data_IF_071220491147
#
_entry.id   IF_071220491147
#
_cell.length_a   1.000
_cell.length_b   1.000
_cell.length_c   1.000
_cell.angle_alpha   90.00
_cell.angle_beta   90.00
_cell.angle_gamma   90.00
#
_symmetry.space_group_name_H-M   'P 1'
#
loop_
_entity.id
_entity.type
_entity.pdbx_description
1 polymer ?
#
# COMPACT_ATOMS: atom_id res chain seq x y z
N UNK A 1 -26.38 -28.23 28.92
CA UNK A 1 -26.32 -27.66 27.18
C UNK A 1 -26.87 -26.05 28.61
N UNK A 2 -26.02 -25.34 28.41
CA UNK A 2 -25.35 -24.80 27.17
C UNK A 2 -23.59 -24.07 27.47
N UNK A 3 -22.39 -24.42 26.99
CA UNK A 3 -21.55 -23.80 26.63
C UNK A 3 -21.65 -22.78 25.28
N UNK A 4 -22.72 -22.38 24.68
CA UNK A 4 -22.74 -21.83 23.74
C UNK A 4 -22.29 -20.60 23.84
N UNK A 5 -22.13 -19.69 24.81
CA UNK A 5 -21.61 -18.24 24.88
C UNK A 5 -20.11 -17.64 24.91
N UNK A 6 -19.84 -18.95 25.15
CA UNK A 6 -17.95 -18.84 24.83
C UNK A 6 -16.96 -18.74 23.94
N UNK A 7 -17.97 -18.39 22.43
CA UNK A 7 -17.16 -17.89 21.47
C UNK A 7 -16.96 -16.61 20.93
N UNK A 8 -16.29 -15.60 22.10
CA UNK A 8 -16.15 -14.71 21.57
C UNK A 8 -15.06 -14.34 20.40
N UNK A 9 -15.06 -14.87 19.25
CA UNK A 9 -14.71 -15.03 18.18
C UNK A 9 -15.15 -13.90 16.98
N UNK A 10 -14.32 -12.90 15.85
CA UNK A 10 -14.74 -11.88 15.39
C UNK A 10 -16.01 -11.99 14.89
N UNK A 11 -16.60 -11.13 15.51
CA UNK A 11 -18.20 -10.07 15.79
C UNK A 11 -18.14 -9.25 14.47
N UNK A 12 -19.07 -9.23 14.09
CA UNK A 12 -19.14 -7.75 13.27
C UNK A 12 -18.56 -7.75 12.06
N UNK A 13 -18.31 -5.74 11.95
CA UNK A 13 -17.26 -5.81 11.56
C UNK A 13 -15.56 -5.81 11.31
N UNK A 14 -15.60 -6.58 12.11
CA UNK A 14 -13.86 -7.98 12.60
C UNK A 14 -14.05 -8.87 10.83
N UNK A 15 -15.11 -9.10 10.73
CA UNK A 15 -15.05 -10.43 9.71
C UNK A 15 -14.88 -9.15 8.49
N UNK A 16 -15.36 -8.16 8.15
CA UNK A 16 -14.95 -7.46 6.99
C UNK A 16 -13.15 -7.08 6.81
N UNK A 17 -12.69 -6.63 8.13
CA UNK A 17 -11.20 -6.15 8.08
C UNK A 17 -10.94 -7.27 8.06
N UNK A 18 -11.11 -8.27 8.34
CA UNK A 18 -10.56 -10.41 8.04
C UNK A 18 -10.02 -10.13 6.33
N UNK A 19 -11.07 -10.20 5.83
CA UNK A 19 -11.83 -10.27 4.50
C UNK A 19 -10.64 -9.25 3.99
N UNK A 20 -10.78 -7.97 4.30
CA UNK A 20 -9.75 -6.68 3.56
C UNK A 20 -8.15 -7.35 3.45
N UNK A 21 -7.62 -7.60 4.86
CA UNK A 21 -6.59 -8.10 5.06
C UNK A 21 -6.35 -9.43 4.06
N UNK A 22 -7.00 -9.68 3.92
CA UNK A 22 -6.33 -11.45 3.22
C UNK A 22 -6.49 -10.76 1.38
N UNK A 23 -7.58 -9.60 1.46
CA UNK A 23 -7.11 -9.48 -0.10
C UNK A 23 -6.03 -8.74 -0.52
N UNK A 24 -5.85 -7.44 0.58
CA UNK A 24 -4.44 -6.82 0.71
C UNK A 24 -3.37 -7.13 0.18
N UNK A 25 -2.71 -8.15 0.53
CA UNK A 25 -1.36 -8.87 0.24
C UNK A 25 -1.80 -8.89 -1.50
N UNK A 26 -2.59 -9.88 -1.81
CA UNK A 26 -2.91 -10.23 -3.08
C UNK A 26 -2.95 -8.90 -3.88
N UNK A 27 -4.12 -8.45 -3.67
CA UNK A 27 -3.97 -6.99 -4.82
C UNK A 27 -2.45 -6.05 -4.92
N UNK A 28 -1.84 -5.77 -3.18
CA UNK A 28 -0.79 -5.42 -3.72
C UNK A 28 0.68 -5.75 -4.37
N UNK A 29 0.71 -7.21 -4.64
CA UNK A 29 1.30 -8.53 -5.63
C UNK A 29 0.84 -8.24 -6.96
N UNK A 30 -0.49 -8.26 -7.33
CA UNK A 30 -0.83 -8.11 -8.42
C UNK A 30 -1.34 -6.64 -9.26
N UNK A 31 -1.08 -5.53 -8.90
CA UNK A 31 -0.41 -4.13 -8.73
C UNK A 31 0.62 -4.11 -9.40
N UNK A 32 1.69 -4.72 -8.09
CA UNK A 32 2.90 -4.41 -8.47
C UNK A 32 3.58 -5.35 -9.51
N UNK A 33 2.92 -6.09 -10.08
CA UNK A 33 3.16 -6.93 -11.14
C UNK A 33 2.85 -6.24 -12.59
N UNK A 34 1.68 -5.91 -12.59
CA UNK A 34 1.21 -5.18 -13.81
C UNK A 34 1.64 -3.82 -13.86
N UNK A 35 2.46 -3.24 -12.88
CA UNK A 35 3.33 -1.78 -12.72
C UNK A 35 4.57 -2.18 -13.33
N UNK A 36 4.90 -3.07 -12.65
CA UNK A 36 6.13 -3.14 -12.98
C UNK A 36 6.79 -4.34 -14.19
N UNK A 37 5.62 -5.15 -14.44
CA UNK A 37 6.05 -6.35 -15.80
C UNK A 37 6.31 -5.21 -17.11
N UNK A 38 5.67 -4.27 -17.45
CA UNK A 38 5.90 -3.67 -18.68
C UNK A 38 7.42 -2.96 -18.74
N UNK A 39 7.80 -2.42 -17.31
CA UNK A 39 9.15 -1.64 -16.73
C UNK A 39 10.56 -2.84 -17.59
N UNK A 40 10.21 -3.86 -16.92
CA UNK A 40 11.47 -5.26 -17.00
C UNK A 40 11.29 -5.79 -18.53
N UNK A 41 9.90 -6.10 -19.02
CA UNK A 41 9.65 -7.05 -20.35
C UNK A 41 9.94 -6.47 -20.95
N UNK A 42 9.16 -5.17 -21.77
CA UNK A 42 9.03 -4.09 -22.60
C UNK A 42 9.59 -3.40 -22.84
N UNK A 43 11.13 -3.49 -22.28
CA UNK A 43 12.46 -2.61 -22.44
C UNK A 43 12.30 -1.08 -22.05
N UNK A 44 10.77 -0.38 -20.91
CA UNK A 44 10.71 0.92 -20.60
C UNK A 44 11.75 1.51 -20.18
N UNK A 45 12.50 0.44 -19.17
CA UNK A 45 13.74 0.32 -18.20
C UNK A 45 14.90 1.16 -19.09
N UNK A 46 14.94 0.45 -20.38
CA UNK A 46 16.00 1.26 -20.89
C UNK A 46 15.86 2.54 -21.87
N UNK A 47 14.02 2.82 -21.94
CA UNK A 47 13.36 4.06 -22.36
C UNK A 47 13.95 5.34 -21.78
N UNK A 48 13.92 4.90 -20.38
CA UNK A 48 13.68 5.99 -18.82
C UNK A 48 15.53 5.77 -18.20
N UNK A 49 16.02 4.95 -18.43
CA UNK A 49 17.56 5.25 -18.26
C UNK A 49 18.90 5.10 -18.83
N UNK A 50 18.75 4.98 -20.56
CA UNK A 50 19.52 5.18 -22.06
C UNK A 50 19.71 6.49 -21.99
N UNK A 51 21.00 7.21 -21.97
CA UNK A 51 21.31 8.69 -22.04
C UNK A 51 20.43 8.91 -23.90
N UNK A 52 20.16 8.05 -24.25
CA UNK A 52 20.30 8.56 -25.90
C UNK A 52 18.53 8.45 -25.91
N UNK A 53 18.22 8.73 -25.18
CA UNK A 53 16.43 8.33 -25.10
C UNK A 53 16.33 9.81 -24.56
N UNK A 54 15.11 10.17 -25.36
CA UNK A 54 13.95 11.40 -25.28
C UNK A 54 13.79 11.72 -23.74
N UNK A 55 13.39 10.50 -22.97
CA UNK A 55 12.91 10.16 -21.92
C UNK A 55 14.09 9.70 -20.62
N UNK A 56 15.11 10.52 -20.72
CA UNK A 56 16.40 9.96 -19.97
C UNK A 56 16.02 10.86 -19.15
N UNK A 57 15.84 10.41 -17.94
CA UNK A 57 16.38 11.09 -16.50
C UNK A 57 17.32 10.78 -15.60
N UNK A 58 18.51 10.95 -15.02
CA UNK A 58 19.91 10.16 -14.31
C UNK A 58 18.91 9.71 -12.71
N UNK A 59 17.81 10.00 -12.72
CA UNK A 59 17.01 9.62 -11.51
C UNK A 59 15.96 8.52 -11.08
N UNK A 60 15.69 8.03 -12.50
CA UNK A 60 14.42 7.50 -13.56
C UNK A 60 14.91 5.58 -12.42
N UNK A 61 16.69 6.23 -12.42
CA UNK A 61 16.91 4.17 -11.72
C UNK A 61 16.62 3.86 -10.56
N UNK A 62 16.97 5.18 -9.96
CA UNK A 62 16.79 5.29 -8.34
C UNK A 62 15.29 5.37 -7.83
N UNK A 63 14.11 6.20 -8.56
CA UNK A 63 13.12 5.92 -8.43
C UNK A 63 12.39 4.96 -8.62
N UNK A 64 12.59 3.86 -9.72
CA UNK A 64 12.07 2.59 -9.93
C UNK A 64 12.21 1.66 -8.63
N UNK A 65 13.84 1.87 -8.46
CA UNK A 65 14.15 0.89 -7.06
C UNK A 65 13.70 1.54 -5.72
N UNK A 66 13.18 2.53 -5.66
CA UNK A 66 12.60 2.70 -4.49
C UNK A 66 11.05 2.57 -4.28
N UNK A 67 10.25 3.10 -5.36
CA UNK A 67 8.73 2.42 -5.97
C UNK A 67 8.77 0.68 -5.41
N UNK A 68 9.89 -0.01 -5.90
CA UNK A 68 10.03 -1.78 -5.64
C UNK A 68 10.26 -1.73 -4.00
N UNK A 69 11.09 -1.07 -3.61
CA UNK A 69 11.21 -1.16 -2.39
C UNK A 69 10.44 -1.11 -1.37
N UNK A 70 9.76 0.03 -1.58
CA UNK A 70 8.59 0.54 -1.22
C UNK A 70 7.43 -0.69 -1.03
N UNK A 71 7.36 -0.70 -2.42
CA UNK A 71 6.00 -2.09 -2.69
C UNK A 71 6.13 -3.06 -2.22
N UNK A 72 7.57 -3.79 -2.09
CA UNK A 72 8.33 -5.13 -1.13
C UNK A 72 7.64 -4.78 0.18
N UNK A 73 8.65 -3.69 0.63
CA UNK A 73 8.08 -3.57 2.17
C UNK A 73 6.15 -3.66 2.65
N UNK A 74 5.70 -2.73 1.75
CA UNK A 74 4.62 -2.81 1.82
C UNK A 74 3.88 -4.09 2.02
N UNK A 75 4.20 -4.92 0.85
CA UNK A 75 3.45 -6.80 0.81
C UNK A 75 4.01 -7.03 2.41
N UNK A 76 5.06 -7.28 2.88
CA UNK A 76 5.81 -7.82 3.75
C UNK A 76 4.86 -7.06 5.12
N UNK A 77 4.69 -5.98 5.26
CA UNK A 77 3.77 -5.23 6.69
C UNK A 77 2.10 -6.07 6.32
N UNK A 78 1.82 -6.36 5.36
CA UNK A 78 0.68 -6.82 5.04
C UNK A 78 0.73 -7.76 5.24
N UNK A 79 1.40 -8.67 5.00
CA UNK A 79 1.19 -10.15 5.56
C UNK A 79 1.70 -10.21 7.37
N UNK A 80 2.42 -9.46 8.03
CA UNK A 80 2.71 -9.24 9.13
C UNK A 80 1.26 -8.78 9.90
N UNK A 81 0.42 -7.98 9.29
CA UNK A 81 -0.79 -7.81 10.03
C UNK A 81 -2.22 -8.95 9.72
N UNK A 82 -1.29 -9.44 8.84
CA UNK A 82 -3.00 -10.52 8.79
C UNK A 82 -2.35 -11.49 9.40
N UNK A 83 -1.26 -12.08 9.96
CA UNK A 83 -0.33 -13.02 10.87
C UNK A 83 -0.63 -12.16 12.05
N UNK A 84 -0.74 -10.97 12.88
CA UNK A 84 -1.19 -10.90 14.22
C UNK A 84 -2.76 -10.23 14.21
N UNK A 85 -3.62 -10.41 13.06
CA UNK A 85 -5.03 -10.00 12.93
C UNK A 85 -5.19 -11.80 13.34
N UNK A 86 -4.89 -12.87 13.07
CA UNK A 86 -5.29 -13.79 12.88
C UNK A 86 -4.53 -14.73 14.75
N UNK A 87 -3.94 -13.90 14.63
CA UNK A 87 -3.12 -14.20 16.24
C UNK A 87 -4.00 -13.70 17.41
N UNK A 88 -4.91 -12.98 16.78
CA UNK A 88 -5.47 -12.01 18.03
C UNK A 88 -4.37 -10.95 19.11
N UNK A 89 -3.54 -10.74 18.35
CA UNK A 89 -2.28 -9.83 19.07
C UNK A 89 -2.44 -8.43 19.31
N UNK A 90 -2.55 -8.07 20.73
CA UNK A 90 -2.77 -7.16 20.97
C UNK A 90 -1.96 -5.53 20.40
N UNK A 91 -1.07 -5.72 19.82
CA UNK A 91 -0.23 -4.67 18.94
C UNK A 91 -0.79 -4.63 17.69
N UNK A 92 -1.57 -5.68 17.17
CA UNK A 92 -2.67 -5.65 15.75
C UNK A 92 -3.04 -4.03 15.59
N UNK A 93 -3.77 -3.67 16.24
CA UNK A 93 -4.70 -2.14 16.19
C UNK A 93 -3.65 -0.92 16.07
N UNK A 94 -2.43 -0.85 17.03
CA UNK A 94 -1.93 0.07 16.60
C UNK A 94 -0.69 0.18 15.49
N UNK A 95 -0.30 -1.42 15.29
CA UNK A 95 0.12 -1.43 14.22
C UNK A 95 -0.55 -1.53 12.78
N UNK A 96 -1.61 -1.49 12.91
CA UNK A 96 -2.97 -1.21 11.34
C UNK A 96 -3.18 -0.15 11.30
N UNK A 97 -3.08 1.09 12.34
CA UNK A 97 -3.64 2.42 12.27
C UNK A 97 -1.79 2.78 11.95
N UNK A 98 -0.97 2.55 12.39
CA UNK A 98 0.59 2.97 11.86
C UNK A 98 0.57 2.96 10.11
N UNK A 99 0.59 1.44 9.58
CA UNK A 99 0.10 1.25 8.22
C UNK A 99 -0.75 2.07 7.68
N UNK A 100 -1.93 2.85 7.84
CA UNK A 100 -2.65 3.52 7.36
C UNK A 100 -1.89 4.79 7.32
N UNK A 101 -1.56 5.51 8.19
CA UNK A 101 -0.92 6.39 8.17
C UNK A 101 0.70 6.49 7.45
N UNK A 102 1.08 5.19 7.08
CA UNK A 102 2.48 5.07 6.59
C UNK A 102 1.72 5.28 5.14
N UNK A 103 0.75 4.45 4.67
CA UNK A 103 0.43 4.26 2.85
C UNK A 103 0.32 5.82 2.62
N UNK A 104 -0.76 7.01 3.75
CA UNK A 104 -0.79 8.30 3.26
C UNK A 104 0.34 8.94 3.01
N UNK A 105 1.64 8.73 3.68
CA UNK A 105 3.00 9.60 4.05
C UNK A 105 3.60 8.92 2.52
N UNK A 106 3.39 7.78 2.19
CA UNK A 106 4.53 7.11 1.15
C UNK A 106 4.18 7.57 -0.05
N UNK A 107 2.42 7.97 -0.58
CA UNK A 107 1.68 8.39 -1.28
C UNK A 107 2.31 9.83 -1.65
N UNK A 108 2.61 10.85 -0.62
CA UNK A 108 2.65 11.90 -0.57
C UNK A 108 4.32 12.51 -0.83
N UNK A 109 5.12 11.12 -0.27
CA UNK A 109 6.35 10.83 -0.93
C UNK A 109 6.59 10.69 -2.35
N UNK A 110 5.91 9.86 -2.70
CA UNK A 110 6.06 9.36 -4.37
C UNK A 110 5.42 10.51 -4.93
N UNK A 111 4.86 11.01 -4.80
CA UNK A 111 4.38 12.05 -5.59
C UNK A 111 5.03 13.71 -5.32
N UNK A 112 5.82 13.54 -4.25
CA UNK A 112 6.67 14.62 -4.49
C UNK A 112 8.37 14.24 -5.06
N UNK A 113 8.21 12.99 -4.97
CA UNK A 113 9.86 12.41 -5.80
C UNK A 113 9.76 12.85 -7.18
N UNK A 114 8.66 12.36 -7.85
CA UNK A 114 8.11 12.33 -9.62
C UNK A 114 8.43 13.59 -10.00
N UNK A 115 8.62 14.54 -9.44
CA UNK A 115 8.75 16.26 -9.41
C UNK A 115 9.78 16.52 -9.66
N UNK A 116 10.74 15.74 -9.06
CA UNK A 116 12.04 15.61 -9.40
C UNK A 116 12.94 15.48 -10.68
N UNK A 117 11.87 14.31 -11.77
CA UNK A 117 12.07 13.58 -12.70
C UNK A 117 11.39 14.20 -13.99
N UNK A 118 10.01 14.85 -13.48
CA UNK A 118 9.09 15.56 -14.22
C UNK A 118 8.08 16.95 -13.79
N UNK A 119 8.92 18.01 -13.43
CA UNK A 119 8.68 18.95 -12.77
C UNK A 119 7.49 19.54 -13.40
N UNK A 120 6.97 19.87 -14.80
CA UNK A 120 5.75 20.00 -15.52
C UNK A 120 4.30 18.99 -15.06
N UNK A 121 4.14 18.08 -14.73
CA UNK A 121 3.78 17.33 -13.94
C UNK A 121 3.15 17.79 -12.75
N UNK A 122 1.52 17.31 -12.63
CA UNK A 122 1.00 17.51 -11.39
C UNK A 122 1.21 16.48 -10.54
N UNK A 123 1.19 17.55 -9.10
CA UNK A 123 1.81 16.67 -7.97
C UNK A 123 0.56 15.23 -7.46
N UNK A 124 -0.93 16.46 -7.88
CA UNK A 124 -1.81 15.59 -7.52
C UNK A 124 -2.80 15.17 -9.00
N UNK A 125 -2.19 14.41 -10.02
CA UNK A 125 -3.00 13.95 -10.88
C UNK A 125 -3.88 13.31 -10.49
N UNK A 126 -5.10 12.37 -11.69
CA UNK A 126 -6.46 12.35 -11.23
C UNK A 126 -6.40 10.82 -10.31
N UNK A 127 -5.20 10.22 -10.73
CA UNK A 127 -4.95 8.68 -10.26
C UNK A 127 -4.05 9.03 -8.39
N UNK A 128 -3.52 9.71 -8.70
CA UNK A 128 -2.96 9.74 -7.12
C UNK A 128 -4.06 10.43 -6.06
N UNK A 129 -4.63 11.61 -6.63
CA UNK A 129 -5.65 12.05 -5.83
C UNK A 129 -6.80 10.80 -5.68
N UNK A 130 -7.13 9.96 -6.43
CA UNK A 130 -8.31 8.61 -6.39
C UNK A 130 -7.54 7.54 -5.23
N UNK A 131 -6.45 7.46 -5.07
CA UNK A 131 -5.11 6.54 -4.31
C UNK A 131 -5.02 7.06 -2.65
N UNK A 132 -4.89 8.41 -2.60
CA UNK A 132 -4.90 9.13 -1.62
C UNK A 132 -6.45 9.40 -0.63
N UNK A 133 -7.45 9.90 -1.61
CA UNK A 133 -8.53 9.93 -1.36
C UNK A 133 -9.41 8.20 -0.37
N UNK A 134 -9.17 7.17 -1.22
CA UNK A 134 -9.51 6.01 -0.96
C UNK A 134 -8.55 5.41 0.49
N UNK A 135 -7.21 5.86 0.71
CA UNK A 135 -6.32 5.73 1.52
C UNK A 135 -6.76 6.28 3.34
N UNK A 136 -7.49 7.62 2.98
CA UNK A 136 -7.83 8.02 3.66
C UNK A 136 -9.56 8.08 4.09
N UNK A 137 -10.28 7.55 3.33
CA UNK A 137 -11.41 6.98 3.69
C UNK A 137 -11.41 5.71 4.09
N UNK A 138 -10.52 5.01 3.87
CA UNK A 138 -10.51 3.11 4.60
C UNK A 138 -10.32 3.48 5.71
N UNK A 139 -8.61 4.52 6.18
CA UNK A 139 -8.35 4.77 7.43
C UNK A 139 -9.16 5.41 8.56
N UNK A 140 -10.33 6.53 8.21
CA UNK A 140 -11.10 6.69 8.39
C UNK A 140 -12.44 5.69 9.09
N UNK A 141 -12.76 4.98 8.21
CA UNK A 141 -13.80 3.85 8.48
C UNK A 141 -13.10 2.90 9.91
N UNK A 142 -11.82 2.36 9.56
CA UNK A 142 -11.41 1.28 10.18
C UNK A 142 -10.73 1.45 11.74
N UNK A 143 -9.38 3.20 11.33
CA UNK A 143 -8.69 3.55 12.55
C UNK A 143 -9.99 3.85 14.01
N UNK A 144 -10.82 4.50 14.11
CA UNK A 144 -12.12 5.04 15.22
C UNK A 144 -12.49 3.49 15.84
N UNK A 145 -12.51 2.77 14.74
CA UNK A 145 -12.77 1.23 15.56
C UNK A 145 -11.81 0.67 16.36
N UNK A 146 -10.86 0.49 15.68
CA UNK A 146 -9.27 -0.44 15.70
C UNK A 146 -8.64 0.39 17.28
N UNK A 147 -9.30 1.66 17.55
CA UNK A 147 -9.04 1.84 18.61
C UNK A 147 -9.89 1.99 20.38
N UNK A 148 -10.93 1.43 19.63
CA UNK A 148 -12.07 1.43 20.56
C UNK A 148 -12.30 -0.30 21.16
N UNK A 149 -10.77 -1.28 20.94
CA UNK A 149 -10.66 -2.47 20.89
C UNK A 149 -9.78 -3.03 21.46
#
# INVERSE_FOLDING_TARGET
MNEINKLKGLGGWLTLVGIALIISPIRLIVTGYQNYYPVFSEGVFNLLTSVDSPYYHPLWKYYLFWEIAVNIFLVLISFILLYLFFRKHSIFPKLFISFCVLIIILILVDASLIKLILPNEEVFDNDTSKELMRSIFYGMIWIPWQSKT
#
